data_IF_415280184638
#
_entry.id   IF_415280184638
#
_cell.length_a   1.000
_cell.length_b   1.000
_cell.length_c   1.000
_cell.angle_alpha   90.00
_cell.angle_beta   90.00
_cell.angle_gamma   90.00
#
_symmetry.space_group_name_H-M   'P 1'
#
loop_
_entity.id
_entity.type
_entity.pdbx_description
1 polymer ?
#
# COMPACT_ATOMS: atom_id res chain seq x y z
N UNK A 1 -16.40 11.84 44.07
CA UNK A 1 -18.06 11.81 43.24
C UNK A 1 -17.98 12.16 42.37
N UNK A 2 -19.61 11.18 41.39
CA UNK A 2 -20.26 10.67 40.64
C UNK A 2 -19.51 11.04 38.80
N UNK A 3 -19.78 10.49 38.01
CA UNK A 3 -20.19 9.05 37.76
C UNK A 3 -19.44 9.39 36.29
N UNK A 4 -19.09 8.14 35.74
CA UNK A 4 -18.73 8.02 34.54
C UNK A 4 -20.39 7.57 33.58
N UNK A 5 -19.72 8.11 31.99
CA UNK A 5 -20.27 6.55 31.31
C UNK A 5 -20.53 7.29 29.64
N UNK A 6 -20.36 6.55 29.05
CA UNK A 6 -20.48 6.62 27.48
C UNK A 6 -21.77 6.36 26.91
N UNK A 7 -22.54 6.30 25.72
CA UNK A 7 -23.42 5.73 25.42
C UNK A 7 -23.03 4.98 23.91
N UNK A 8 -23.00 3.46 24.44
CA UNK A 8 -22.81 2.61 23.39
C UNK A 8 -23.95 2.41 22.31
N UNK A 9 -23.50 1.93 21.20
CA UNK A 9 -24.14 1.80 20.04
C UNK A 9 -25.32 0.39 20.19
N UNK A 10 -26.47 0.60 19.78
CA UNK A 10 -27.51 -0.35 19.59
C UNK A 10 -28.12 -0.28 18.25
N UNK A 11 -28.28 -0.77 17.25
CA UNK A 11 -29.11 -0.63 16.02
C UNK A 11 -30.76 -1.35 16.24
N UNK A 12 -31.37 -0.83 16.34
CA UNK A 12 -32.78 -1.25 15.64
C UNK A 12 -33.20 -1.41 14.54
N UNK A 13 -33.64 -2.12 13.90
CA UNK A 13 -33.66 -2.51 12.08
C UNK A 13 -34.91 -1.62 11.90
N UNK A 14 -34.34 -1.39 10.56
CA UNK A 14 -35.84 -0.58 9.55
C UNK A 14 -36.65 -1.90 9.22
N UNK A 15 -38.40 -2.19 9.44
CA UNK A 15 -38.77 -2.32 8.43
C UNK A 15 -39.93 -1.71 8.00
N UNK A 16 -39.74 -1.56 6.97
CA UNK A 16 -41.01 -0.81 5.86
C UNK A 16 -42.49 -1.74 6.19
N UNK A 17 -43.52 -1.04 6.22
CA UNK A 17 -44.64 -1.41 5.68
C UNK A 17 -45.64 -0.41 5.43
N UNK A 18 -45.88 -0.60 4.41
CA UNK A 18 -47.14 0.38 2.76
C UNK A 18 -48.28 0.36 4.56
N UNK A 19 -48.55 1.21 4.02
CA UNK A 19 -50.38 1.54 5.03
C UNK A 19 -51.46 1.09 4.36
N UNK A 20 -52.15 0.72 5.35
CA UNK A 20 -53.79 0.62 4.82
C UNK A 20 -54.41 1.27 6.44
N UNK A 21 -55.33 2.05 6.33
CA UNK A 21 -56.25 2.36 7.34
C UNK A 21 -56.88 1.48 7.95
N UNK A 22 -57.10 1.99 9.59
CA UNK A 22 -57.52 0.98 10.74
C UNK A 22 -59.34 1.07 10.85
N UNK A 23 -59.90 0.45 11.74
CA UNK A 23 -59.84 1.00 12.98
C UNK A 23 -60.36 -0.88 13.84
N UNK A 24 -59.94 -0.66 15.02
CA UNK A 24 -60.91 -1.97 16.05
C UNK A 24 -60.04 -2.76 16.64
N UNK A 25 -59.27 -2.60 17.61
CA UNK A 25 -58.54 -3.15 18.69
C UNK A 25 -59.82 -3.73 19.59
N UNK A 26 -59.65 -5.24 20.11
CA UNK A 26 -59.76 -5.08 21.44
C UNK A 26 -58.61 -5.71 22.32
N UNK A 27 -58.57 -4.21 23.48
CA UNK A 27 -57.86 -4.37 24.43
C UNK A 27 -57.55 -5.90 25.46
N UNK A 28 -55.67 -6.07 25.37
CA UNK A 28 -55.47 -6.98 26.10
C UNK A 28 -54.97 -6.22 27.31
N UNK A 29 -55.64 -6.46 28.21
CA UNK A 29 -55.46 -6.01 29.77
C UNK A 29 -54.31 -6.81 30.16
N UNK A 30 -53.15 -6.20 30.96
CA UNK A 30 -51.78 -6.95 31.41
C UNK A 30 -52.36 -7.44 32.61
N UNK A 31 -51.94 -8.91 32.51
CA UNK A 31 -51.64 -9.64 33.62
C UNK A 31 -50.13 -10.16 33.44
N UNK A 32 -49.13 -9.40 34.58
CA UNK A 32 -48.58 -9.38 34.87
C UNK A 32 -47.97 -10.22 35.88
N UNK A 33 -47.99 -11.89 35.35
CA UNK A 33 -47.58 -13.11 35.92
C UNK A 33 -46.32 -12.87 36.20
N UNK A 34 -45.75 -12.28 37.35
CA UNK A 34 -44.00 -12.67 38.14
C UNK A 34 -43.83 -13.89 38.08
N UNK A 35 -42.46 -14.16 37.10
CA UNK A 35 -42.02 -15.12 37.43
C UNK A 35 -41.54 -15.72 38.64
N UNK A 36 -42.18 -15.18 39.95
CA UNK A 36 -41.89 -15.81 41.19
C UNK A 36 -41.77 -17.23 40.91
N UNK A 37 -40.58 -17.78 41.83
CA UNK A 37 -40.16 -19.41 41.94
C UNK A 37 -41.45 -20.50 41.22
N UNK A 38 -41.21 -21.41 40.48
CA UNK A 38 -41.23 -22.77 40.79
C UNK A 38 -41.57 -23.10 42.37
N UNK A 39 -42.90 -23.48 42.69
CA UNK A 39 -43.62 -23.92 44.48
C UNK A 39 -42.46 -24.97 44.21
N UNK A 40 -41.33 -25.36 44.82
CA UNK A 40 -40.87 -26.21 45.40
C UNK A 40 -41.49 -27.40 46.36
N UNK A 41 -42.84 -27.69 45.88
CA UNK A 41 -43.46 -28.32 47.25
C UNK A 41 -44.63 -29.53 46.63
N UNK A 42 -44.54 -30.75 47.19
CA UNK A 42 -45.46 -32.01 46.65
C UNK A 42 -46.76 -31.87 47.01
N UNK A 43 -47.67 -30.75 47.20
CA UNK A 43 -48.89 -30.69 47.35
C UNK A 43 -49.69 -29.83 45.82
N UNK A 44 -48.56 -29.58 45.05
CA UNK A 44 -49.32 -28.55 44.17
C UNK A 44 -50.02 -29.56 42.86
N UNK A 45 -49.07 -30.97 42.91
CA UNK A 45 -49.14 -31.78 42.27
C UNK A 45 -50.49 -32.80 41.89
N UNK A 46 -50.87 -32.61 43.18
CA UNK A 46 -52.55 -33.09 43.80
C UNK A 46 -53.48 -32.38 43.09
N UNK A 47 -53.39 -31.11 42.77
CA UNK A 47 -54.77 -30.73 42.60
C UNK A 47 -54.91 -30.63 41.18
N UNK A 48 -53.72 -30.42 40.33
CA UNK A 48 -53.67 -30.74 38.66
C UNK A 48 -54.56 -32.25 37.91
N UNK A 49 -53.88 -32.95 38.63
CA UNK A 49 -54.40 -34.51 38.71
C UNK A 49 -55.46 -34.63 38.65
N UNK A 50 -56.45 -33.99 39.80
CA UNK A 50 -57.79 -33.88 39.88
C UNK A 50 -58.61 -33.62 38.80
N UNK A 51 -58.24 -32.16 38.39
CA UNK A 51 -59.02 -31.86 37.49
C UNK A 51 -59.14 -32.72 35.68
N UNK A 52 -58.01 -33.37 35.31
CA UNK A 52 -57.68 -34.05 34.74
C UNK A 52 -59.02 -35.28 34.36
N UNK A 53 -59.53 -35.64 35.55
CA UNK A 53 -59.99 -36.83 36.34
C UNK A 53 -62.02 -36.67 35.94
N UNK A 54 -62.18 -35.28 36.04
CA UNK A 54 -63.52 -34.80 36.47
C UNK A 54 -63.52 -34.40 34.82
N UNK A 55 -63.01 -33.68 33.90
CA UNK A 55 -63.35 -33.75 32.44
C UNK A 55 -63.37 -34.92 31.93
N UNK A 56 -62.59 -35.82 32.07
CA UNK A 56 -62.70 -37.53 31.40
C UNK A 56 -64.01 -37.97 31.36
N UNK A 57 -64.49 -37.94 32.86
CA UNK A 57 -66.42 -38.76 32.70
C UNK A 57 -67.61 -38.21 32.46
N UNK A 58 -67.02 -36.70 32.29
CA UNK A 58 -68.19 -35.94 31.76
C UNK A 58 -68.55 -36.21 30.24
N UNK A 59 -67.16 -36.90 29.31
CA UNK A 59 -67.71 -37.17 28.28
C UNK A 59 -67.37 -38.35 27.11
N UNK A 60 -67.85 -39.45 28.20
CA UNK A 60 -67.81 -40.39 27.58
C UNK A 60 -66.96 -41.91 26.74
N UNK A 61 -65.83 -40.40 26.96
CA UNK A 61 -64.25 -40.75 26.13
C UNK A 61 -63.30 -42.07 27.23
N UNK A 62 -63.18 -43.39 26.60
CA UNK A 62 -62.24 -44.55 27.44
C UNK A 62 -60.70 -43.52 27.38
N UNK A 63 -60.22 -43.54 28.37
CA UNK A 63 -58.89 -42.74 28.72
C UNK A 63 -57.61 -43.40 27.37
N UNK A 64 -57.87 -44.73 27.09
CA UNK A 64 -57.51 -45.62 25.93
C UNK A 64 -57.54 -44.77 24.62
N UNK A 65 -58.67 -44.32 23.95
CA UNK A 65 -58.87 -43.54 23.51
C UNK A 65 -58.67 -42.35 23.11
N UNK A 66 -58.17 -41.44 24.18
CA UNK A 66 -58.22 -40.06 24.25
C UNK A 66 -56.20 -40.10 23.72
N UNK A 67 -55.55 -41.22 24.27
CA UNK A 67 -54.07 -41.30 24.33
C UNK A 67 -53.81 -41.54 23.00
N UNK A 68 -54.12 -42.32 22.25
CA UNK A 68 -54.02 -42.84 20.94
C UNK A 68 -54.64 -41.32 19.78
N UNK A 69 -55.64 -40.65 20.09
CA UNK A 69 -55.57 -39.15 19.41
C UNK A 69 -54.36 -38.06 19.62
N UNK A 70 -54.07 -38.12 21.04
CA UNK A 70 -52.76 -37.62 21.49
C UNK A 70 -51.33 -38.16 20.74
N UNK A 71 -50.78 -38.88 20.52
CA UNK A 71 -50.18 -39.50 20.44
C UNK A 71 -49.89 -39.36 18.60
N UNK A 72 -51.18 -39.86 17.95
CA UNK A 72 -50.89 -39.50 16.35
C UNK A 72 -51.02 -38.07 16.37
N UNK A 73 -51.75 -37.47 17.09
CA UNK A 73 -51.43 -35.62 16.94
C UNK A 73 -49.85 -35.25 17.29
N UNK A 74 -48.93 -36.02 17.98
CA UNK A 74 -47.80 -35.76 18.59
C UNK A 74 -46.96 -35.71 17.77
N UNK A 75 -47.53 -36.84 16.64
CA UNK A 75 -46.32 -37.70 15.93
C UNK A 75 -46.38 -36.84 14.66
N UNK A 76 -48.07 -36.06 14.28
CA UNK A 76 -47.72 -35.27 13.25
C UNK A 76 -47.34 -34.05 13.47
N UNK A 77 -47.44 -33.54 14.55
CA UNK A 77 -46.84 -32.05 15.06
C UNK A 77 -44.96 -32.54 15.18
N UNK A 78 -44.39 -33.58 14.93
CA UNK A 78 -43.09 -33.54 15.24
C UNK A 78 -42.60 -33.83 13.72
N UNK A 79 -43.49 -34.03 12.84
CA UNK A 79 -43.31 -34.40 11.22
C UNK A 79 -43.04 -33.23 11.06
N UNK A 80 -44.07 -31.82 11.42
CA UNK A 80 -44.10 -31.13 10.62
C UNK A 80 -43.01 -30.04 11.09
N UNK A 81 -42.58 -30.48 12.12
CA UNK A 81 -41.38 -29.29 12.88
C UNK A 81 -40.22 -29.43 12.86
N UNK A 82 -40.20 -31.03 12.12
CA UNK A 82 -38.99 -31.56 11.59
C UNK A 82 -38.61 -30.93 9.95
N UNK A 83 -39.86 -30.79 9.30
CA UNK A 83 -39.79 -30.23 8.05
C UNK A 83 -39.93 -29.05 7.95
N UNK A 84 -39.92 -28.05 9.20
CA UNK A 84 -40.10 -26.65 8.97
C UNK A 84 -38.10 -26.92 9.87
N UNK A 85 -37.82 -27.69 10.80
CA UNK A 85 -36.60 -26.34 10.67
C UNK A 85 -35.68 -27.60 9.59
N UNK A 86 -36.12 -28.54 9.18
CA UNK A 86 -34.91 -28.56 8.01
C UNK A 86 -35.62 -27.50 6.73
N UNK A 87 -35.79 -26.84 6.54
CA UNK A 87 -36.85 -25.40 5.34
C UNK A 87 -36.01 -24.50 6.52
N UNK A 88 -35.82 -24.47 7.57
CA UNK A 88 -34.98 -23.04 8.42
C UNK A 88 -33.82 -23.31 8.27
N UNK A 89 -33.14 -24.07 8.31
CA UNK A 89 -32.17 -25.15 8.15
C UNK A 89 -31.19 -24.58 6.72
N UNK A 90 -32.37 -25.35 5.72
CA UNK A 90 -31.71 -24.54 4.05
C UNK A 90 -31.50 -23.01 3.79
N UNK A 91 -32.95 -22.42 4.61
CA UNK A 91 -33.03 -21.45 4.26
C UNK A 91 -31.76 -20.55 4.78
N UNK A 92 -30.99 -20.81 5.94
CA UNK A 92 -29.72 -20.25 6.69
C UNK A 92 -29.17 -20.22 5.64
N UNK A 93 -28.75 -21.65 5.03
CA UNK A 93 -27.37 -22.14 4.49
C UNK A 93 -27.32 -21.68 3.50
N UNK A 94 -28.57 -20.82 2.60
CA UNK A 94 -28.61 -20.36 1.20
C UNK A 94 -28.18 -18.42 1.78
N UNK A 95 -28.38 -18.45 2.87
CA UNK A 95 -28.35 -17.11 2.88
C UNK A 95 -26.25 -17.06 3.75
N UNK A 96 -25.76 -17.94 3.79
CA UNK A 96 -24.66 -17.63 4.44
C UNK A 96 -23.72 -18.12 3.33
N UNK A 97 -24.19 -18.35 2.14
CA UNK A 97 -23.34 -18.89 0.91
C UNK A 97 -23.84 -17.69 -0.02
N UNK A 98 -24.96 -16.76 0.04
CA UNK A 98 -25.28 -15.66 -0.59
C UNK A 98 -23.94 -14.57 -0.08
N UNK A 99 -23.49 -13.95 1.39
CA UNK A 99 -23.21 -13.68 2.17
C UNK A 99 -21.78 -13.63 1.66
N UNK A 100 -21.46 -15.04 1.98
CA UNK A 100 -19.77 -15.00 1.68
C UNK A 100 -19.68 -14.81 0.03
N UNK A 101 -20.34 -15.39 -0.66
CA UNK A 101 -20.21 -15.11 -2.16
C UNK A 101 -20.34 -13.31 -2.43
N UNK A 102 -21.03 -12.78 -1.77
CA UNK A 102 -20.99 -10.75 -1.91
C UNK A 102 -19.40 -10.48 -1.64
N UNK A 103 -19.14 -11.39 -0.03
CA UNK A 103 -17.55 -10.66 0.74
C UNK A 103 -16.38 -11.03 -0.51
N UNK A 104 -16.45 -12.00 -0.55
CA UNK A 104 -15.38 -13.01 -1.81
C UNK A 104 -15.37 -11.94 -3.31
N UNK A 105 -16.53 -11.26 -3.77
CA UNK A 105 -16.94 -10.01 -4.81
C UNK A 105 -16.19 -8.89 -4.49
N UNK A 106 -16.34 -8.64 -3.49
CA UNK A 106 -16.20 -6.84 -2.74
C UNK A 106 -14.32 -7.59 -2.73
N UNK A 107 -13.85 -8.26 -2.48
CA UNK A 107 -12.38 -8.53 -2.17
C UNK A 107 -11.56 -8.33 -3.44
N UNK A 108 -12.27 -9.20 -4.83
CA UNK A 108 -11.95 -9.34 -5.63
C UNK A 108 -11.95 -7.55 -6.36
N UNK A 109 -12.90 -7.21 -6.23
CA UNK A 109 -12.75 -5.74 -6.62
C UNK A 109 -11.80 -4.48 -6.08
N UNK A 110 -11.79 -4.68 -4.15
CA UNK A 110 -10.89 -4.20 -3.99
C UNK A 110 -9.73 -4.64 -4.41
N UNK A 111 -9.04 -5.47 -4.64
CA UNK A 111 -8.11 -6.49 -5.10
C UNK A 111 -7.87 -5.63 -6.24
N UNK A 112 -8.92 -6.00 -7.36
CA UNK A 112 -8.85 -5.39 -8.89
C UNK A 112 -8.79 -3.63 -8.80
N UNK A 113 -9.05 -2.76 -7.70
CA UNK A 113 -8.95 -1.63 -7.58
C UNK A 113 -7.33 -1.10 -7.10
N UNK A 114 -6.88 -1.62 -6.56
CA UNK A 114 -5.47 -1.84 -6.22
C UNK A 114 -4.79 -1.92 -6.69
N UNK A 115 -4.94 -2.82 -7.89
CA UNK A 115 -4.19 -3.49 -8.82
C UNK A 115 -4.04 -2.31 -9.90
N UNK A 116 -5.60 -1.80 -10.34
CA UNK A 116 -5.50 -0.53 -11.03
C UNK A 116 -5.20 0.98 -11.08
N UNK A 117 -4.73 1.12 -9.74
CA UNK A 117 -4.03 2.59 -9.03
C UNK A 117 -2.66 2.76 -8.91
N UNK A 118 -2.10 1.04 -8.60
CA UNK A 118 -0.65 0.88 -8.93
C UNK A 118 0.16 0.52 -10.01
N UNK A 119 -1.00 1.01 -11.68
CA UNK A 119 -0.25 0.85 -12.49
C UNK A 119 -0.75 1.95 -13.23
N UNK A 120 -1.30 2.85 -12.52
CA UNK A 120 -1.51 5.23 -13.36
C UNK A 120 -0.59 6.12 -13.30
N UNK A 121 0.05 5.68 -11.70
CA UNK A 121 1.03 6.60 -10.95
C UNK A 121 2.14 6.93 -12.12
N UNK A 122 2.40 6.25 -12.86
CA UNK A 122 4.29 6.47 -13.88
C UNK A 122 3.59 6.92 -14.68
N UNK A 123 2.73 7.16 -15.46
CA UNK A 123 2.28 7.35 -17.00
C UNK A 123 1.51 8.90 -16.72
N UNK A 124 1.51 9.84 -15.74
CA UNK A 124 0.58 11.24 -15.41
C UNK A 124 1.66 12.26 -15.78
N UNK A 125 1.30 13.13 -15.99
CA UNK A 125 2.39 14.14 -15.89
C UNK A 125 2.08 15.04 -15.04
N UNK A 126 3.10 15.40 -14.39
CA UNK A 126 3.08 16.15 -13.01
C UNK A 126 3.35 17.71 -13.16
N UNK A 127 2.88 18.50 -12.56
CA UNK A 127 3.70 19.73 -12.77
C UNK A 127 4.71 20.38 -11.77
N UNK A 128 5.65 20.93 -12.69
CA UNK A 128 6.36 21.07 -11.80
C UNK A 128 7.77 22.58 -12.64
N UNK A 129 8.40 22.57 -12.01
CA UNK A 129 9.41 23.98 -12.87
C UNK A 129 11.14 23.82 -13.13
N UNK A 130 11.55 24.12 -13.57
CA UNK A 130 13.00 23.85 -13.99
C UNK A 130 13.74 25.20 -14.50
N UNK A 131 14.75 24.97 -13.91
CA UNK A 131 16.00 25.85 -13.99
C UNK A 131 17.21 25.04 -14.60
N UNK A 132 18.24 25.89 -14.63
CA UNK A 132 19.31 25.32 -15.58
C UNK A 132 20.47 25.54 -14.53
N UNK A 133 21.33 24.69 -14.55
CA UNK A 133 23.06 25.08 -13.75
C UNK A 133 23.86 25.63 -15.16
N UNK A 134 24.46 26.62 -14.90
CA UNK A 134 25.04 27.15 -15.91
C UNK A 134 26.54 26.71 -15.79
N UNK A 135 27.40 25.98 -16.78
CA UNK A 135 28.62 25.36 -16.29
C UNK A 135 29.82 26.29 -16.01
N UNK A 136 29.93 27.19 -15.04
CA UNK A 136 30.68 27.99 -14.84
C UNK A 136 31.76 27.44 -14.02
N UNK A 137 33.29 27.62 -15.36
CA UNK A 137 34.41 26.85 -15.14
C UNK A 137 35.18 27.43 -13.46
N UNK A 138 35.05 25.81 -12.90
CA UNK A 138 35.29 26.09 -11.68
C UNK A 138 35.02 25.64 -10.45
N UNK A 139 33.42 24.90 -10.45
CA UNK A 139 32.87 24.48 -9.25
C UNK A 139 33.23 22.89 -9.07
N UNK A 140 34.05 22.90 -7.96
CA UNK A 140 34.53 21.42 -7.34
C UNK A 140 32.67 20.68 -7.00
N UNK A 141 32.21 20.07 -7.76
CA UNK A 141 30.84 19.19 -7.39
C UNK A 141 31.72 17.71 -7.43
N UNK A 142 32.67 17.29 -6.76
CA UNK A 142 33.68 16.28 -6.39
C UNK A 142 32.68 14.94 -6.23
N UNK A 143 31.17 15.15 -5.41
CA UNK A 143 30.36 14.45 -5.07
C UNK A 143 29.23 14.80 -4.91
N UNK A 144 27.93 14.83 -6.22
CA UNK A 144 26.93 15.61 -6.21
C UNK A 144 25.92 14.30 -5.07
N UNK A 145 24.74 14.39 -4.53
CA UNK A 145 23.76 14.16 -3.67
C UNK A 145 23.94 12.88 -3.41
N UNK A 146 23.85 12.24 -4.71
CA UNK A 146 23.46 10.97 -4.95
C UNK A 146 24.73 9.99 -4.99
N UNK A 147 26.26 10.73 -4.80
CA UNK A 147 27.24 9.53 -4.46
C UNK A 147 27.80 8.96 -6.13
N UNK A 148 27.55 9.88 -7.26
CA UNK A 148 27.86 9.36 -8.28
C UNK A 148 29.20 10.25 -9.49
N UNK A 149 29.63 11.30 -8.28
CA UNK A 149 30.71 12.02 -8.55
C UNK A 149 31.00 12.34 -10.56
N UNK A 150 32.66 11.51 -10.37
CA UNK A 150 33.16 11.86 -11.35
C UNK A 150 32.00 10.43 -12.99
N UNK A 151 31.22 9.83 -12.22
CA UNK A 151 30.86 9.18 -12.75
C UNK A 151 29.23 10.11 -13.56
N UNK A 152 28.80 11.02 -12.64
CA UNK A 152 28.25 11.97 -13.56
C UNK A 152 28.09 12.41 -15.22
N UNK A 153 29.02 12.61 -15.24
CA UNK A 153 29.93 12.67 -16.60
C UNK A 153 30.43 11.85 -17.53
N UNK A 154 30.54 10.49 -16.85
CA UNK A 154 31.44 9.93 -17.91
C UNK A 154 30.06 8.47 -17.90
N UNK A 155 29.02 8.62 -17.20
CA UNK A 155 28.08 7.13 -17.26
C UNK A 155 26.50 7.91 -17.29
N UNK A 156 26.19 8.94 -16.15
CA UNK A 156 24.55 8.98 -16.36
C UNK A 156 24.38 10.16 -17.54
N UNK A 157 25.34 10.54 -17.84
CA UNK A 157 25.72 11.22 -19.34
C UNK A 157 25.20 12.89 -18.97
N UNK A 158 25.10 13.84 -20.30
CA UNK A 158 24.81 14.73 -20.29
C UNK A 158 23.39 15.75 -19.93
N UNK A 159 22.43 14.53 -20.11
CA UNK A 159 21.14 14.88 -19.69
C UNK A 159 20.48 14.40 -18.28
N UNK A 160 21.04 15.36 -17.13
CA UNK A 160 21.09 15.48 -15.86
C UNK A 160 20.38 16.28 -14.72
N UNK A 161 20.09 15.93 -13.38
CA UNK A 161 19.37 17.04 -12.77
C UNK A 161 19.25 16.63 -11.49
N UNK A 162 19.82 17.45 -10.47
CA UNK A 162 19.86 18.24 -8.93
C UNK A 162 17.81 17.83 -9.07
N UNK A 163 17.17 17.51 -7.59
CA UNK A 163 15.79 17.40 -7.70
C UNK A 163 15.86 18.24 -6.35
N UNK A 164 14.46 18.94 -6.10
CA UNK A 164 14.07 19.78 -5.30
C UNK A 164 13.51 18.37 -3.87
N UNK A 165 13.61 19.02 -2.58
CA UNK A 165 13.27 18.11 -1.55
C UNK A 165 12.05 17.08 -1.73
N UNK A 166 10.85 17.69 -2.34
CA UNK A 166 9.78 16.68 -2.89
C UNK A 166 10.20 15.74 -3.88
N UNK A 167 10.84 16.09 -5.01
CA UNK A 167 11.18 15.05 -5.59
C UNK A 167 12.35 13.93 -5.18
N UNK A 168 13.44 14.57 -4.69
CA UNK A 168 14.40 14.09 -4.60
C UNK A 168 14.31 12.54 -3.07
N UNK A 169 12.99 12.88 -2.30
CA UNK A 169 12.72 11.56 -1.20
C UNK A 169 14.11 11.27 -0.43
N UNK A 170 15.17 12.31 0.07
CA UNK A 170 15.65 11.62 0.95
C UNK A 170 16.92 10.65 -0.08
N UNK A 171 17.20 11.17 -1.22
CA UNK A 171 17.77 10.24 -1.94
C UNK A 171 17.40 8.90 -2.69
N UNK A 172 16.69 8.08 -2.25
CA UNK A 172 15.46 7.19 -3.09
C UNK A 172 15.60 7.28 -4.49
N UNK A 173 15.39 8.51 -5.19
CA UNK A 173 15.02 9.24 -6.26
C UNK A 173 16.65 8.54 -6.56
N UNK A 174 17.59 9.13 -6.17
CA UNK A 174 19.00 8.98 -6.85
C UNK A 174 19.14 7.69 -8.03
N UNK A 175 19.39 8.35 -9.38
CA UNK A 175 19.68 7.08 -10.22
C UNK A 175 18.00 7.13 -11.34
N UNK A 176 16.88 7.78 -10.89
CA UNK A 176 15.86 7.33 -11.35
C UNK A 176 15.87 8.04 -12.74
N UNK A 177 15.29 8.22 -13.44
CA UNK A 177 14.87 8.71 -14.97
C UNK A 177 13.35 9.21 -15.09
N UNK A 178 13.35 10.31 -15.25
CA UNK A 178 12.12 11.39 -15.92
C UNK A 178 12.24 11.71 -17.23
N UNK A 179 11.19 11.91 -17.68
CA UNK A 179 10.58 12.13 -18.82
C UNK A 179 10.12 13.63 -18.91
N UNK A 180 10.83 15.09 -19.11
CA UNK A 180 10.15 15.90 -18.58
C UNK A 180 10.30 17.34 -20.12
N UNK A 181 9.01 18.18 -20.13
CA UNK A 181 8.70 19.14 -21.18
C UNK A 181 8.34 19.97 -20.53
N UNK A 182 9.09 21.45 -21.42
CA UNK A 182 8.51 22.88 -21.05
C UNK A 182 6.99 23.04 -21.76
N UNK A 183 5.66 23.65 -20.72
CA UNK A 183 4.55 24.05 -20.82
C UNK A 183 4.72 25.25 -20.87
N UNK A 184 3.09 25.81 -21.09
CA UNK A 184 2.43 26.86 -21.01
C UNK A 184 3.03 28.16 -21.56
N UNK A 185 4.41 28.08 -21.54
CA UNK A 185 4.96 29.50 -21.89
C UNK A 185 5.43 29.60 -23.45
N UNK A 186 5.36 30.73 -24.40
CA UNK A 186 5.39 31.06 -25.57
C UNK A 186 6.74 31.13 -25.62
N UNK A 187 6.94 32.15 -25.21
CA UNK A 187 8.80 33.06 -24.96
C UNK A 187 9.83 31.73 -24.77
N UNK A 188 9.40 30.79 -23.97
CA UNK A 188 10.70 29.88 -23.28
C UNK A 188 10.59 28.99 -23.92
N UNK A 189 9.51 28.02 -23.75
CA UNK A 189 9.23 27.17 -24.32
C UNK A 189 9.63 26.86 -25.99
N UNK A 190 10.50 25.74 -26.68
CA UNK A 190 10.25 25.38 -27.92
C UNK A 190 9.19 25.10 -28.14
N UNK A 191 9.45 25.42 -29.61
CA UNK A 191 8.14 24.90 -29.99
C UNK A 191 7.69 23.46 -30.40
N UNK A 192 6.44 22.95 -30.69
CA UNK A 192 6.32 21.67 -30.20
C UNK A 192 6.58 21.17 -29.48
N UNK A 193 6.85 21.95 -28.23
CA UNK A 193 6.73 21.12 -26.60
C UNK A 193 7.80 19.75 -26.49
N UNK A 194 8.89 19.83 -27.08
CA UNK A 194 9.74 18.61 -26.98
C UNK A 194 9.95 18.41 -25.28
N UNK A 195 10.24 16.54 -25.51
CA UNK A 195 10.70 16.56 -24.04
C UNK A 195 11.87 15.82 -24.24
N UNK A 196 12.99 16.33 -22.90
CA UNK A 196 13.64 15.58 -22.69
C UNK A 196 13.99 14.33 -21.42
N UNK A 197 14.61 13.45 -21.60
CA UNK A 197 14.75 11.79 -20.66
C UNK A 197 15.84 12.77 -20.10
N UNK A 198 16.04 12.59 -18.70
CA UNK A 198 17.27 13.15 -17.63
C UNK A 198 17.24 11.94 -16.67
N UNK A 199 18.16 11.64 -15.99
CA UNK A 199 18.57 11.01 -14.74
C UNK A 199 18.82 12.16 -13.30
N UNK A 200 18.17 11.59 -11.99
CA UNK A 200 18.02 12.38 -11.14
C UNK A 200 19.63 11.79 -10.41
N UNK A 201 20.56 12.72 -10.74
CA UNK A 201 21.79 12.77 -9.96
C UNK A 201 22.19 13.49 -8.89
N UNK A 202 21.91 14.55 -8.43
CA UNK A 202 22.10 15.37 -7.77
C UNK A 202 20.44 16.04 -6.29
N UNK A 203 21.38 16.65 -5.11
CA UNK A 203 19.99 17.40 -4.76
C UNK A 203 19.91 18.73 -5.47
N UNK A 204 18.74 19.09 -5.37
CA UNK A 204 19.11 21.00 -5.34
C UNK A 204 18.37 21.25 -3.81
N UNK A 205 19.30 21.93 -3.26
CA UNK A 205 19.04 22.12 -1.75
C UNK A 205 18.00 23.47 -1.78
N UNK A 206 17.23 23.15 -0.68
CA UNK A 206 16.31 24.76 -0.11
C UNK A 206 16.94 25.75 -0.03
N UNK A 207 16.67 27.23 -0.22
CA UNK A 207 16.78 28.36 0.30
C UNK A 207 15.81 29.27 0.57
N UNK A 208 15.28 28.49 2.19
CA UNK A 208 14.58 29.20 2.49
C UNK A 208 14.17 31.03 2.67
N UNK A 209 15.90 31.83 2.34
CA UNK A 209 15.78 32.78 2.99
C UNK A 209 14.96 33.82 1.81
N UNK A 210 14.53 32.98 0.59
CA UNK A 210 14.10 33.50 -0.56
C UNK A 210 12.84 33.03 -1.22
N UNK A 211 12.17 33.58 -2.06
CA UNK A 211 10.80 33.30 -1.64
C UNK A 211 10.52 32.44 -3.29
N UNK A 212 9.52 31.58 -3.13
CA UNK A 212 9.78 30.54 -4.27
C UNK A 212 9.37 31.19 -5.96
N UNK A 213 9.52 32.42 -5.75
CA UNK A 213 9.41 32.73 -7.04
C UNK A 213 10.62 33.88 -7.15
N UNK A 214 11.59 34.00 -6.58
CA UNK A 214 13.07 34.59 -6.81
C UNK A 214 14.08 33.95 -5.45
N UNK A 215 14.39 32.32 -6.41
CA UNK A 215 15.66 31.81 -6.08
C UNK A 215 15.49 30.97 -4.84
N UNK A 216 13.98 30.75 -4.38
CA UNK A 216 13.26 29.54 -3.39
C UNK A 216 12.75 28.43 -4.32
N UNK A 217 13.42 28.18 -5.36
CA UNK A 217 12.90 27.35 -6.22
C UNK A 217 12.61 25.92 -5.96
N UNK A 218 13.54 25.39 -4.84
CA UNK A 218 13.63 23.92 -4.90
C UNK A 218 13.10 23.83 -3.14
N UNK A 219 12.54 24.97 -2.68
CA UNK A 219 11.66 24.84 -1.39
C UNK A 219 10.56 24.18 -1.19
N UNK A 220 10.43 22.96 -0.55
CA UNK A 220 9.40 22.59 -0.07
C UNK A 220 8.10 22.88 0.30
N UNK A 221 6.74 23.02 -0.34
CA UNK A 221 6.35 21.57 -1.24
C UNK A 221 7.00 21.49 -2.91
N UNK A 222 7.36 22.69 -3.28
CA UNK A 222 7.65 22.39 -4.92
C UNK A 222 8.39 21.65 -5.47
N UNK A 223 7.60 21.16 -6.49
CA UNK A 223 8.64 19.93 -7.35
C UNK A 223 9.50 20.61 -8.17
N UNK A 224 10.61 20.55 -8.63
CA UNK A 224 11.70 21.63 -8.97
C UNK A 224 12.53 20.67 -9.69
N UNK A 225 13.24 20.58 -10.81
CA UNK A 225 14.25 20.37 -11.70
C UNK A 225 15.82 21.44 -12.00
N UNK A 226 16.79 20.86 -11.19
CA UNK A 226 18.00 22.19 -11.53
C UNK A 226 19.03 21.34 -12.65
N UNK A 227 18.64 21.61 -13.85
CA UNK A 227 19.01 20.39 -14.99
C UNK A 227 20.36 20.94 -15.30
N UNK A 228 20.74 20.07 -15.94
CA UNK A 228 21.85 20.18 -16.92
C UNK A 228 21.59 21.63 -17.86
N UNK A 229 22.34 22.28 -18.52
CA UNK A 229 22.14 23.23 -19.26
C UNK A 229 21.98 22.98 -20.59
N UNK A 230 22.71 21.49 -20.91
CA UNK A 230 22.63 20.45 -21.82
C UNK A 230 21.12 20.09 -22.16
N UNK A 231 20.05 19.42 -20.76
CA UNK A 231 19.52 18.86 -20.73
C UNK A 231 18.29 20.20 -20.84
N UNK A 232 18.55 21.34 -20.10
CA UNK A 232 17.48 22.51 -20.63
C UNK A 232 17.16 22.98 -21.82
N UNK A 233 17.92 22.78 -22.30
CA UNK A 233 18.56 23.07 -23.99
C UNK A 233 17.58 22.36 -24.92
N UNK A 234 17.05 20.98 -24.54
CA UNK A 234 16.16 20.36 -25.52
C UNK A 234 14.72 20.84 -25.27
N UNK A 235 14.35 21.83 -24.39
CA UNK A 235 12.91 21.53 -24.06
C UNK A 235 12.60 23.31 -23.94
N UNK A 236 13.70 24.54 -23.41
CA UNK A 236 13.59 25.74 -23.49
C UNK A 236 14.89 26.51 -23.82
N UNK A 237 14.34 28.02 -24.07
CA UNK A 237 15.40 28.83 -24.36
C UNK A 237 15.88 29.35 -23.32
N UNK A 238 17.38 29.19 -22.98
CA UNK A 238 18.59 29.36 -22.24
C UNK A 238 18.19 31.09 -21.85
N UNK A 239 17.64 31.80 -22.41
CA UNK A 239 17.41 33.03 -21.83
C UNK A 239 16.53 33.27 -20.74
N UNK A 240 15.75 31.92 -20.35
CA UNK A 240 14.38 31.69 -19.58
C UNK A 240 15.54 31.50 -17.91
N UNK A 241 15.07 32.05 -16.89
CA UNK A 241 15.12 31.73 -15.96
C UNK A 241 15.01 30.64 -15.12
N UNK A 242 14.08 29.99 -15.25
CA UNK A 242 13.18 29.77 -15.17
C UNK A 242 11.74 28.74 -16.44
N UNK A 243 11.87 27.77 -16.67
CA UNK A 243 10.43 27.61 -17.59
C UNK A 243 9.09 26.64 -16.45
N UNK A 244 7.90 27.02 -16.51
CA UNK A 244 6.63 25.46 -16.06
C UNK A 244 6.83 24.45 -16.58
N UNK A 245 7.55 23.33 -16.00
CA UNK A 245 7.49 22.19 -16.79
C UNK A 245 6.46 20.90 -16.32
N UNK A 246 6.20 19.77 -17.26
CA UNK A 246 5.75 18.89 -16.99
C UNK A 246 6.67 17.65 -16.92
N UNK A 247 6.34 16.57 -16.09
CA UNK A 247 7.40 15.46 -15.75
C UNK A 247 6.76 14.56 -15.48
N UNK A 248 7.05 13.21 -16.12
CA UNK A 248 7.01 12.03 -15.25
C UNK A 248 7.87 10.76 -14.98
N UNK A 249 7.76 9.86 -14.61
CA UNK A 249 9.02 8.95 -14.19
C UNK A 249 8.57 7.67 -15.78
N UNK A 250 10.57 7.22 -15.77
CA UNK A 250 10.20 6.27 -17.20
C UNK A 250 11.48 5.28 -16.83
N UNK A 251 11.22 4.61 -17.64
CA UNK A 251 12.63 3.06 -17.49
C UNK A 251 13.60 4.19 -18.10
N UNK A 252 14.86 3.83 -17.24
CA UNK A 252 16.17 4.01 -17.58
C UNK A 252 16.33 3.14 -18.40
N UNK A 253 17.25 2.99 -20.04
CA UNK A 253 17.49 3.09 -20.88
C UNK A 253 19.56 2.59 -20.06
N UNK A 254 19.95 1.65 -19.74
CA UNK A 254 21.48 1.51 -19.97
C UNK A 254 22.64 0.74 -20.37
N UNK A 255 23.27 0.44 -20.89
CA UNK A 255 24.19 -0.22 -21.51
C UNK A 255 25.31 -0.42 -20.23
N UNK A 256 25.40 -2.19 -20.51
CA UNK A 256 26.38 -2.72 -19.23
C UNK A 256 25.42 -3.13 -18.37
N UNK A 257 25.93 -3.77 -17.41
CA UNK A 257 25.37 -4.10 -16.17
C UNK A 257 26.03 -2.98 -15.38
N UNK A 258 24.51 -3.37 -14.07
CA UNK A 258 25.24 -2.71 -12.50
C UNK A 258 26.24 -2.73 -12.09
N UNK A 259 26.88 -1.42 -11.34
CA UNK A 259 28.54 -1.05 -11.40
C UNK A 259 28.07 -0.92 -9.46
N UNK A 260 29.25 -2.37 -8.67
CA UNK A 260 29.26 -1.94 -7.73
C UNK A 260 30.70 -1.38 -7.02
N UNK A 261 30.69 -0.15 -6.78
CA UNK A 261 31.77 0.18 -6.36
C UNK A 261 31.73 0.35 -5.11
N UNK A 262 33.02 -0.71 -4.57
CA UNK A 262 33.09 -0.77 -3.37
C UNK A 262 34.28 0.49 -2.53
N UNK A 263 33.54 0.94 -1.32
CA UNK A 263 34.69 1.77 -0.50
C UNK A 263 34.48 1.57 0.70
N UNK A 264 35.65 2.53 1.55
CA UNK A 264 35.89 2.47 2.81
C UNK A 264 36.70 1.37 3.19
N UNK A 265 36.50 1.34 4.58
CA UNK A 265 37.52 0.10 5.30
C UNK A 265 36.79 -0.80 6.15
N UNK A 266 37.99 -1.78 6.81
CA UNK A 266 37.62 -2.89 7.71
C UNK A 266 36.94 -2.64 8.46
N UNK A 267 36.34 -1.17 8.95
CA UNK A 267 35.26 -1.35 10.18
C UNK A 267 33.95 -0.70 9.58
N UNK A 268 33.95 -0.34 8.28
CA UNK A 268 33.20 0.44 7.32
C UNK A 268 32.78 0.04 6.20
N UNK A 269 32.19 -0.56 5.31
CA UNK A 269 32.02 -1.30 4.23
C UNK A 269 30.98 -0.57 3.30
N UNK A 270 31.55 0.56 2.62
CA UNK A 270 30.50 1.25 1.78
C UNK A 270 30.27 0.25 0.37
N UNK A 271 29.22 0.53 -0.63
CA UNK A 271 29.08 0.27 -2.01
C UNK A 271 27.96 1.26 -2.27
N UNK A 272 28.45 2.03 -3.52
CA UNK A 272 28.07 2.73 -4.68
C UNK A 272 27.44 1.65 -5.76
N UNK A 273 25.98 1.75 -5.51
CA UNK A 273 25.21 1.60 -6.94
C UNK A 273 24.79 2.19 -7.79
N UNK A 274 25.84 1.81 -9.00
CA UNK A 274 26.02 2.56 -9.81
C UNK A 274 24.91 2.26 -11.16
N UNK A 275 24.72 2.91 -12.21
CA UNK A 275 24.08 2.54 -13.71
C UNK A 275 22.85 1.34 -14.13
N UNK A 276 21.86 1.76 -12.80
CA UNK A 276 20.53 0.88 -12.70
C UNK A 276 19.98 1.38 -13.65
N UNK A 277 19.28 0.19 -14.59
CA UNK A 277 18.27 0.21 -15.21
C UNK A 277 16.83 0.18 -15.34
N UNK A 278 16.09 0.20 -16.26
CA UNK A 278 14.56 -0.07 -16.06
C UNK A 278 14.31 0.80 -14.57
N UNK A 279 13.42 0.56 -13.52
CA UNK A 279 12.97 1.78 -12.38
C UNK A 279 14.17 2.96 -12.25
N UNK A 280 15.62 2.61 -11.71
CA UNK A 280 16.37 3.79 -11.88
C UNK A 280 16.82 3.91 -10.11
N UNK A 281 15.55 3.64 -9.51
CA UNK A 281 15.36 3.48 -8.18
C UNK A 281 15.54 2.61 -7.55
N UNK A 282 16.42 2.29 -6.35
CA UNK A 282 16.58 0.99 -5.53
C UNK A 282 16.40 1.41 -4.03
N UNK A 283 15.53 0.00 -4.03
CA UNK A 283 14.97 0.54 -2.36
C UNK A 283 15.82 -0.40 -1.11
N UNK A 284 16.43 -1.82 -2.15
CA UNK A 284 17.11 -2.28 -1.13
C UNK A 284 17.86 -3.07 -1.33
N UNK A 285 19.20 -3.42 -0.92
CA UNK A 285 20.41 -3.89 -1.13
C UNK A 285 20.89 -4.90 -0.31
N UNK A 286 21.33 -6.19 -0.50
CA UNK A 286 22.23 -7.09 0.43
C UNK A 286 23.30 -7.31 0.00
N UNK A 287 24.39 -7.94 0.64
CA UNK A 287 25.37 -8.23 0.03
C UNK A 287 26.03 -9.38 0.76
N UNK A 288 26.84 -10.34 0.27
CA UNK A 288 27.17 -12.06 0.60
C UNK A 288 28.74 -12.21 0.24
N UNK A 289 29.04 -13.15 1.47
CA UNK A 289 30.44 -13.71 0.88
C UNK A 289 30.47 -14.94 0.87
N UNK A 290 31.61 -15.26 0.71
CA UNK A 290 31.07 -16.60 0.40
C UNK A 290 31.36 -17.54 1.75
N UNK A 291 31.69 -16.98 2.76
CA UNK A 291 31.51 -17.37 4.16
C UNK A 291 30.18 -17.02 5.07
N UNK A 292 29.62 -16.12 4.85
CA UNK A 292 28.19 -15.32 5.07
C UNK A 292 26.77 -15.80 4.29
N UNK A 293 26.02 -15.32 5.13
CA UNK A 293 24.25 -15.59 4.40
C UNK A 293 24.01 -13.75 3.93
N UNK A 294 23.10 -14.16 3.25
CA UNK A 294 23.00 -12.68 2.65
C UNK A 294 22.50 -11.60 3.93
N UNK A 295 23.68 -10.23 3.81
CA UNK A 295 23.34 -9.37 4.66
C UNK A 295 22.75 -8.27 4.40
N UNK A 296 21.61 -7.75 4.88
CA UNK A 296 21.28 -6.59 4.19
C UNK A 296 22.07 -5.01 4.19
N UNK A 297 22.27 -4.07 3.53
CA UNK A 297 22.49 -3.14 4.14
C UNK A 297 21.56 -1.76 4.14
N UNK A 298 21.87 -0.94 5.02
CA UNK A 298 21.67 0.67 4.90
C UNK A 298 22.27 1.30 3.89
N UNK A 299 20.64 1.76 3.39
CA UNK A 299 21.48 3.32 2.50
C UNK A 299 21.98 3.96 3.45
N UNK A 300 23.12 4.47 3.24
CA UNK A 300 23.88 6.11 4.13
C UNK A 300 23.08 7.20 3.75
N UNK A 301 23.62 7.61 2.35
CA UNK A 301 23.07 8.56 1.95
C UNK A 301 23.08 8.40 -0.13
N UNK A 302 22.12 9.39 -0.57
CA UNK A 302 21.71 8.72 -2.36
C UNK A 302 22.45 7.47 -2.50
N UNK A 303 22.80 7.22 -3.06
CA UNK A 303 23.06 5.45 -3.91
C UNK A 303 24.22 4.71 -3.15
N UNK A 304 24.90 5.11 -1.95
CA UNK A 304 25.76 4.79 -0.92
C UNK A 304 25.12 3.59 -0.24
N UNK A 305 25.52 2.78 -0.08
CA UNK A 305 25.09 1.43 0.61
C UNK A 305 25.89 1.14 1.72
N UNK A 306 25.93 1.14 3.31
CA UNK A 306 26.58 0.67 3.77
C UNK A 306 26.61 -0.80 4.43
N UNK A 307 27.02 -1.63 5.18
CA UNK A 307 27.10 -2.73 6.33
C UNK A 307 28.44 -2.44 6.96
N UNK A 308 28.59 -3.10 8.37
CA UNK A 308 29.45 -3.44 9.27
C UNK A 308 29.94 -4.63 9.60
N UNK A 309 30.07 -5.95 8.39
CA UNK A 309 30.49 -6.90 8.04
C UNK A 309 31.93 -7.08 7.87
N UNK A 310 32.97 -7.47 8.42
CA UNK A 310 33.94 -8.18 7.35
C UNK A 310 33.73 -8.67 6.18
N UNK A 311 33.52 -8.44 5.42
CA UNK A 311 33.77 -9.23 3.86
C UNK A 311 35.21 -8.83 3.16
N UNK A 312 36.46 -8.95 3.64
CA UNK A 312 37.84 -9.11 3.54
C UNK A 312 38.09 -10.44 2.78
N UNK A 313 38.79 -10.90 2.29
CA UNK A 313 39.28 -11.65 1.20
C UNK A 313 38.02 -13.25 1.50
N UNK A 314 37.13 -12.43 0.51
CA UNK A 314 35.84 -13.37 0.18
C UNK A 314 35.41 -12.71 -0.90
N UNK A 315 34.89 -13.61 -1.79
CA UNK A 315 34.34 -13.23 -2.79
C UNK A 315 32.88 -12.30 -2.75
N UNK A 316 32.45 -11.08 -3.36
CA UNK A 316 31.25 -10.52 -2.72
C UNK A 316 30.07 -10.65 -4.02
N UNK A 317 28.88 -10.98 -3.68
CA UNK A 317 27.57 -11.05 -4.50
C UNK A 317 26.65 -10.56 -3.64
N UNK A 318 25.99 -9.74 -4.66
CA UNK A 318 24.99 -8.51 -4.55
C UNK A 318 23.40 -8.97 -4.70
N UNK A 319 22.57 -8.47 -4.01
CA UNK A 319 21.11 -8.81 -4.43
C UNK A 319 20.64 -6.98 -3.80
N UNK A 320 19.91 -6.59 -5.93
CA UNK A 320 20.08 -5.21 -5.63
C UNK A 320 17.87 -5.18 -5.63
N UNK A 321 16.81 -4.66 -5.29
CA UNK A 321 15.77 -4.50 -5.18
C UNK A 321 15.37 -3.14 -5.93
N UNK A 322 14.41 -3.40 -6.71
CA UNK A 322 14.32 -1.94 -7.35
C UNK A 322 13.07 -1.21 -6.89
N UNK A 323 12.47 -0.07 -7.06
CA UNK A 323 10.78 0.44 -6.53
C UNK A 323 9.64 -0.47 -7.53
N UNK A 324 10.20 -0.91 -8.70
CA UNK A 324 8.88 -2.23 -9.11
C UNK A 324 8.69 -3.41 -8.28
N UNK A 325 9.26 -3.70 -6.84
CA UNK A 325 9.57 -4.96 -6.51
C UNK A 325 10.55 -5.76 -7.26
N UNK A 326 11.48 -6.15 -8.38
CA UNK A 326 11.81 -6.72 -8.75
C UNK A 326 13.11 -6.76 -8.28
N UNK A 327 13.95 -8.04 -8.18
CA UNK A 327 15.08 -8.24 -7.46
C UNK A 327 15.84 -8.81 -8.46
N UNK A 328 17.34 -8.30 -8.64
CA UNK A 328 17.96 -8.84 -9.30
C UNK A 328 19.77 -9.23 -8.75
N UNK A 329 20.02 -10.67 -8.55
CA UNK A 329 21.16 -11.16 -8.11
C UNK A 329 22.08 -11.30 -8.72
N UNK A 330 23.41 -11.29 -8.24
CA UNK A 330 24.43 -11.34 -8.98
C UNK A 330 25.88 -12.22 -8.10
N UNK A 331 26.41 -12.97 -8.42
CA UNK A 331 26.76 -13.76 -7.55
C UNK A 331 28.55 -13.73 -7.64
N UNK A 332 29.20 -13.43 -6.86
CA UNK A 332 30.69 -13.46 -7.07
C UNK A 332 31.32 -12.27 -7.95
N UNK A 333 30.97 -11.23 -7.85
CA UNK A 333 30.66 -9.94 -9.00
C UNK A 333 31.94 -9.27 -8.59
N UNK A 334 32.45 -9.37 -7.30
CA UNK A 334 34.02 -9.27 -7.16
C UNK A 334 34.87 -10.45 -6.13
N UNK A 335 36.12 -10.71 -6.90
CA UNK A 335 36.62 -11.64 -6.69
C UNK A 335 37.20 -11.48 -5.32
N UNK A 336 37.98 -12.55 -4.66
CA UNK A 336 38.33 -12.60 -2.80
C UNK A 336 39.22 -11.78 -3.08
N UNK A 337 40.33 -11.46 -3.90
CA UNK A 337 40.99 -10.66 -3.56
C UNK A 337 40.37 -8.92 -4.28
N UNK A 338 39.76 -8.34 -4.05
CA UNK A 338 38.95 -7.36 -4.01
C UNK A 338 39.32 -6.15 -3.20
N UNK A 339 39.58 -4.95 -4.00
CA UNK A 339 39.85 -4.05 -2.89
C UNK A 339 39.09 -2.57 -2.58
N UNK A 340 39.29 -1.77 -1.76
CA UNK A 340 38.78 -0.65 -1.80
C UNK A 340 38.88 0.44 -2.96
N UNK A 341 37.92 1.26 -3.75
CA UNK A 341 38.21 1.96 -4.55
C UNK A 341 37.68 1.29 -5.80
N UNK A 342 38.14 0.19 -5.86
CA UNK A 342 37.08 -0.87 -7.50
C UNK A 342 35.94 -0.74 -7.55
N UNK A 343 35.80 -1.04 -8.73
CA UNK A 343 34.32 -1.16 -9.24
C UNK A 343 33.89 -2.80 -10.27
N UNK A 344 33.21 -3.11 -9.66
CA UNK A 344 33.06 -4.11 -10.60
C UNK A 344 31.29 -4.26 -11.16
N UNK A 345 31.61 -4.85 -12.08
CA UNK A 345 30.42 -5.46 -13.27
C UNK A 345 29.67 -6.49 -12.85
N UNK A 346 27.75 -6.54 -12.37
CA UNK A 346 26.70 -7.38 -12.38
C UNK A 346 26.50 -7.58 -13.09
N UNK A 347 24.73 -7.99 -13.34
CA UNK A 347 23.64 -7.91 -14.41
C UNK A 347 23.15 -6.88 -14.49
N UNK A 348 21.83 -6.98 -15.13
CA UNK A 348 21.52 -5.26 -15.44
C UNK A 348 19.86 -5.96 -15.33
N UNK A 349 18.79 -5.35 -15.26
CA UNK A 349 16.96 -5.26 -15.07
C UNK A 349 16.43 -5.20 -16.01
#
# INVERSE_FOLDING_TARGET
MIDQSYPSSRACCTSLHFGLRSPKEPICQNFTVSSKGWPSNQQSYLHFSKEIRVISRRKGWSFSSLKTIISQRREEREKTRRKESHQVQIRILIVVAYQMGALKAMLLYLIIHQTWKITADDEEWKSATATYVKETNGSIVVEGACGYADLHKATYGKYSAGLSSMLFNRGSTCGACFEVRCVDHILWCLQGSPSVILTATDFCPPNYGLSADYGGWCNFPKEHFDMSEAAFTEIAEKKADIVPVQHRRVKCERRGGLRFTVSGNFHFYQVLISNVGLDGEVIAVKVKGSKTAWIPMARNWGQNWQSNVNLIGQPLSFEVTTSSRKTLTSYNVAPANWQFGQTFEGKQF
#
